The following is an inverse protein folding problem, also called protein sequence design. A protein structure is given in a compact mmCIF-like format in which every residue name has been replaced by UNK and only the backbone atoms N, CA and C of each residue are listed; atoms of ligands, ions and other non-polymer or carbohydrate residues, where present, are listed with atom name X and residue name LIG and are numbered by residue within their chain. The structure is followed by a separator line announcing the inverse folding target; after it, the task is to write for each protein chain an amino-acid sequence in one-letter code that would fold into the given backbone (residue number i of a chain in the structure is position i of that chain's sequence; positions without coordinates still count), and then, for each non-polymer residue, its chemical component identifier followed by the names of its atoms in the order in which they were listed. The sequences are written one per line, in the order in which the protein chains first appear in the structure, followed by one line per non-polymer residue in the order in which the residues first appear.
data_IF_452981376832
#
_entry.id   IF_452981376832
#
_cell.length_a   1.000
_cell.length_b   1.000
_cell.length_c   1.000
_cell.angle_alpha   90.00
_cell.angle_beta   90.00
_cell.angle_gamma   90.00
#
_symmetry.space_group_name_H-M   'P 1'
#
loop_
_entity.id
_entity.type
_entity.pdbx_description
1 polymer ?
#
# COMPACT_ATOMS: atom_id res chain seq x y z
N UNK A 1 -18.23 12.43 -5.51
CA UNK A 1 -17.09 11.97 -4.63
C UNK A 1 -16.47 10.45 -5.00
N UNK A 2 -17.26 9.26 -4.40
CA UNK A 2 -17.06 8.06 -5.01
C UNK A 2 -16.93 7.83 -6.15
N UNK A 3 -18.52 7.79 -7.14
CA UNK A 3 -18.37 7.82 -8.24
C UNK A 3 -17.64 7.93 -9.59
N UNK A 4 -16.91 9.69 -9.23
CA UNK A 4 -15.84 10.44 -9.80
C UNK A 4 -14.54 10.01 -10.24
N UNK A 5 -13.97 9.44 -8.67
CA UNK A 5 -13.12 8.66 -8.30
C UNK A 5 -13.23 7.14 -9.11
N UNK A 6 -14.30 6.87 -9.43
CA UNK A 6 -14.32 5.13 -10.24
C UNK A 6 -14.05 5.98 -11.27
N UNK A 7 -14.53 6.69 -12.40
CA UNK A 7 -14.87 7.18 -13.52
C UNK A 7 -13.10 7.29 -13.75
N UNK A 8 -12.40 8.63 -13.01
CA UNK A 8 -10.75 8.37 -12.89
C UNK A 8 -10.39 7.40 -12.94
N UNK A 9 -10.35 6.41 -12.24
CA UNK A 9 -9.77 5.11 -11.92
C UNK A 9 -9.88 4.32 -13.52
N UNK A 10 -11.14 4.33 -13.86
CA UNK A 10 -11.29 3.41 -15.43
C UNK A 10 -10.96 4.07 -16.59
N UNK A 11 -10.67 5.34 -16.80
CA UNK A 11 -10.00 6.14 -17.66
C UNK A 11 -8.66 6.10 -17.29
N UNK A 12 -8.26 5.57 -16.35
CA UNK A 12 -6.81 5.22 -16.50
C UNK A 12 -6.05 6.45 -15.76
N UNK A 13 -4.94 6.09 -14.52
CA UNK A 13 -4.18 6.70 -14.41
C UNK A 13 -2.68 6.39 -14.14
N UNK A 14 -1.14 6.86 -13.93
CA UNK A 14 -0.50 6.56 -13.54
C UNK A 14 0.01 6.64 -12.23
N UNK A 15 -0.36 7.11 -11.14
CA UNK A 15 -0.04 7.40 -9.82
C UNK A 15 -1.87 7.30 -9.08
N UNK A 16 -1.56 6.62 -8.09
CA UNK A 16 -2.50 6.49 -7.07
C UNK A 16 -2.14 7.09 -5.74
N UNK A 17 -2.91 8.02 -5.01
CA UNK A 17 -3.38 8.08 -3.77
C UNK A 17 -4.25 7.96 -2.88
N UNK A 18 -3.92 6.69 -2.15
CA UNK A 18 -5.78 6.29 -1.57
C UNK A 18 -5.37 5.68 -0.14
N UNK A 19 -6.93 5.64 0.75
CA UNK A 19 -6.69 4.94 1.76
C UNK A 19 -6.79 3.14 1.72
N UNK A 20 -6.56 2.24 2.08
CA UNK A 20 -6.33 1.39 2.19
C UNK A 20 -7.97 0.85 1.80
N UNK A 21 -8.70 0.95 2.53
CA UNK A 21 -9.95 0.71 2.78
C UNK A 21 -10.91 1.25 1.39
N UNK A 22 -10.89 2.45 0.82
CA UNK A 22 -11.37 2.81 -0.27
C UNK A 22 -10.50 2.52 -1.36
N UNK A 23 -9.49 2.29 -1.56
CA UNK A 23 -8.61 1.35 -3.10
C UNK A 23 -9.33 0.02 -3.45
N UNK A 24 -9.03 -0.82 -1.51
CA UNK A 24 -9.56 -2.34 -1.79
C UNK A 24 -11.36 -1.83 -2.31
N UNK A 25 -12.26 -1.35 -1.74
CA UNK A 25 -13.62 -1.05 -2.23
C UNK A 25 -13.71 -0.42 -3.88
N UNK A 26 -12.57 -0.27 -4.95
CA UNK A 26 -12.30 0.29 -6.24
C UNK A 26 -11.65 -1.32 -7.25
N UNK A 27 -11.12 -2.35 -6.51
CA UNK A 27 -10.20 -2.79 -6.58
C UNK A 27 -11.60 -4.09 -6.48
N UNK A 28 -11.93 -4.44 -5.51
CA UNK A 28 -13.04 -5.42 -5.50
C UNK A 28 -14.20 -5.00 -6.59
N UNK A 29 -14.34 -3.98 -6.98
CA UNK A 29 -15.53 -3.58 -7.99
C UNK A 29 -15.07 -3.51 -9.22
N UNK A 30 -13.88 -3.94 -9.57
CA UNK A 30 -12.96 -4.07 -11.16
C UNK A 30 -12.90 -2.77 -12.00
N UNK A 31 -12.73 -1.28 -11.18
CA UNK A 31 -13.04 -0.48 -11.27
C UNK A 31 -11.26 0.07 -11.92
N UNK A 32 -10.37 -0.72 -11.25
CA UNK A 32 -8.86 -0.45 -11.43
C UNK A 32 -8.33 -2.38 -11.22
N UNK A 33 -7.34 -1.61 -11.59
CA UNK A 33 -6.24 -3.06 -11.02
C UNK A 33 -4.70 -2.87 -10.30
N UNK A 34 -4.19 -3.68 -9.85
CA UNK A 34 -2.45 -3.47 -9.61
C UNK A 34 -2.12 -4.09 -10.36
N UNK A 35 -2.21 -4.96 -11.26
CA UNK A 35 -1.39 -5.87 -12.30
C UNK A 35 0.09 -5.33 -12.84
N UNK A 36 0.18 -3.78 -12.90
CA UNK A 36 0.94 -3.20 -13.93
C UNK A 36 2.36 -2.11 -12.81
N UNK A 37 1.44 -1.92 -11.24
CA UNK A 37 1.91 -1.18 -10.55
C UNK A 37 3.39 -1.83 -10.03
N UNK A 38 4.21 -0.84 -10.33
CA UNK A 38 5.93 -1.44 -10.17
C UNK A 38 6.71 -0.85 -9.24
N UNK A 39 6.14 0.53 -8.29
CA UNK A 39 6.23 1.23 -7.35
C UNK A 39 5.24 0.91 -6.19
N UNK A 40 5.41 1.06 -5.14
CA UNK A 40 4.38 0.71 -3.87
C UNK A 40 5.08 1.40 -2.73
N UNK A 41 4.28 2.52 -2.24
CA UNK A 41 4.70 3.42 -0.81
C UNK A 41 3.47 2.94 0.28
N UNK A 42 3.97 3.02 1.46
CA UNK A 42 3.76 2.75 2.69
C UNK A 42 3.61 3.91 3.22
N UNK A 43 3.27 4.81 3.73
CA UNK A 43 3.46 5.91 4.26
C UNK A 43 2.96 6.16 5.61
N UNK A 44 3.49 6.41 7.02
CA UNK A 44 2.57 5.96 7.91
C UNK A 44 2.73 4.44 8.25
N UNK A 45 3.37 3.45 8.55
CA UNK A 45 2.79 2.46 7.94
C UNK A 45 2.44 1.74 10.01
N UNK A 46 2.91 2.39 10.86
CA UNK A 46 3.00 2.04 12.01
C UNK A 46 1.46 2.47 12.38
N UNK A 47 1.02 3.78 12.21
CA UNK A 47 -0.37 4.25 11.78
C UNK A 47 -1.76 3.36 11.61
N UNK A 48 -0.88 3.31 10.06
CA UNK A 48 -2.12 2.07 9.40
C UNK A 48 -2.11 0.84 10.38
N UNK A 49 -0.97 0.35 10.84
CA UNK A 49 -1.32 -0.98 11.98
C UNK A 49 -1.98 -0.96 12.72
N UNK A 50 -1.49 0.58 13.51
CA UNK A 50 -2.91 0.97 14.59
C UNK A 50 -4.42 0.71 14.40
N UNK A 51 -4.62 1.77 13.15
CA UNK A 51 -5.98 1.37 12.82
C UNK A 51 -6.48 0.42 12.38
N UNK A 52 -5.78 -1.00 12.43
CA UNK A 52 -6.36 -2.34 12.48
C UNK A 52 -6.22 -2.54 10.32
N UNK A 53 -5.56 -1.76 9.73
CA UNK A 53 -5.71 -1.61 8.05
C UNK A 53 -4.97 -2.57 7.56
N UNK A 54 -4.05 -3.64 8.51
CA UNK A 54 -3.19 -5.18 8.28
C UNK A 54 -3.81 -5.74 7.22
N UNK A 55 -4.99 -6.01 7.30
CA UNK A 55 -5.54 -6.78 6.51
C UNK A 55 -5.92 -6.12 4.99
N UNK A 56 -6.24 -4.93 5.11
CA UNK A 56 -6.37 -4.52 3.78
C UNK A 56 -5.33 -3.96 2.96
N UNK A 57 -3.83 -3.42 3.43
CA UNK A 57 -2.82 -3.56 3.01
C UNK A 57 -2.33 -5.30 2.20
N UNK A 58 -2.29 -5.89 3.45
CA UNK A 58 -2.15 -7.23 2.61
C UNK A 58 -2.80 -7.88 1.49
N UNK A 59 -3.90 -7.39 1.41
CA UNK A 59 -5.46 -7.69 0.00
C UNK A 59 -5.05 -6.99 -1.00
N UNK A 60 -4.05 -5.42 -0.88
CA UNK A 60 -3.60 -4.51 -1.77
C UNK A 60 -2.43 -5.18 -2.63
N UNK A 61 -1.42 -5.64 -1.54
CA UNK A 61 0.00 -5.97 -1.71
C UNK A 61 -0.05 -7.50 -2.77
N UNK A 62 -1.09 -8.03 -2.50
CA UNK A 62 -1.35 -9.50 -3.20
C UNK A 62 -2.20 -9.15 -4.53
N UNK A 63 -2.72 -7.88 -5.02
CA UNK A 63 -2.74 -7.94 -6.57
C UNK A 63 -1.78 -7.11 -7.28
N UNK A 64 -0.58 -6.74 -6.51
CA UNK A 64 0.32 -5.96 -7.38
C UNK A 64 1.24 -7.32 -7.70
N UNK A 65 2.29 -7.16 -8.82
CA UNK A 65 3.27 -7.60 -9.53
C UNK A 65 4.55 -8.14 -8.62
N UNK A 66 5.14 -9.61 -8.43
CA UNK A 66 6.18 -9.99 -7.53
C UNK A 66 6.89 -9.26 -7.63
N UNK A 67 7.50 -8.64 -9.05
CA UNK A 67 8.78 -7.73 -9.44
C UNK A 67 7.94 -6.22 -9.50
N UNK A 68 8.26 -5.63 -8.07
CA UNK A 68 7.87 -4.21 -7.77
C UNK A 68 8.95 -3.87 -7.04
N UNK A 69 9.07 -2.24 -6.30
CA UNK A 69 9.72 -1.79 -5.82
C UNK A 69 9.02 -1.24 -4.51
N UNK A 70 9.10 -1.69 -3.13
CA UNK A 70 8.23 -1.34 -2.34
C UNK A 70 9.55 -0.12 -1.51
N UNK A 71 8.78 0.83 -0.88
CA UNK A 71 8.79 2.24 0.07
C UNK A 71 8.11 1.93 1.11
N UNK A 72 8.94 1.74 2.59
CA UNK A 72 7.82 2.52 3.90
C UNK A 72 8.57 3.17 4.54
N UNK A 73 7.83 3.73 5.28
CA UNK A 73 7.84 4.57 6.13
C UNK A 73 7.41 4.99 7.32
N UNK A 74 7.47 4.99 8.58
CA UNK A 74 7.38 4.64 9.94
C UNK A 74 7.81 5.55 11.14
N UNK A 75 6.97 6.48 11.71
CA UNK A 75 7.51 7.29 12.95
C UNK A 75 8.24 6.05 13.76
N UNK A 76 7.59 4.96 14.13
CA UNK A 76 8.02 3.98 15.53
C UNK A 76 8.03 2.61 14.47
N UNK A 77 8.83 2.20 15.51
CA UNK A 77 9.11 0.95 15.27
C UNK A 77 8.76 -0.49 16.16
N UNK A 78 7.37 -0.57 16.26
CA UNK A 78 6.91 -2.05 16.83
C UNK A 78 7.34 -2.97 16.49
N UNK A 79 6.92 -4.26 16.32
CA UNK A 79 7.30 -5.49 16.12
C UNK A 79 6.07 -6.07 14.99
N UNK A 80 5.14 -4.98 15.08
CA UNK A 80 3.75 -5.10 14.08
C UNK A 80 4.95 -4.69 12.80
N UNK A 81 5.23 -3.61 12.63
CA UNK A 81 5.79 -3.35 11.58
C UNK A 81 7.32 -3.69 11.20
N UNK A 82 8.11 -4.11 12.45
CA UNK A 82 9.03 -5.59 11.83
C UNK A 82 8.44 -6.90 11.44
N UNK A 83 7.15 -7.27 11.55
CA UNK A 83 6.86 -7.78 11.05
C UNK A 83 6.53 -7.80 9.34
N UNK A 84 5.91 -6.57 9.53
CA UNK A 84 5.74 -6.08 7.98
C UNK A 84 6.55 -5.93 6.99
N UNK A 85 7.41 -4.97 7.57
CA UNK A 85 8.88 -5.21 6.36
C UNK A 85 9.57 -6.78 6.14
N UNK A 86 9.25 -7.50 6.96
CA UNK A 86 10.19 -9.14 7.20
C UNK A 86 9.42 -10.10 5.77
N UNK A 87 7.57 -9.56 5.90
CA UNK A 87 6.52 -9.65 4.94
C UNK A 87 6.74 -9.36 2.83
N UNK A 88 6.96 -7.71 3.76
CA UNK A 88 6.79 -7.43 2.28
C UNK A 88 8.10 -6.62 1.47
N UNK A 89 8.82 -6.57 2.34
CA UNK A 89 10.12 -6.05 1.78
C UNK A 89 11.31 -7.02 1.40
N UNK A 90 12.07 -7.26 0.33
CA UNK A 90 13.00 -8.14 -0.19
C UNK A 90 14.44 -7.25 -0.15
N UNK A 91 15.51 -7.65 0.24
CA UNK A 91 16.91 -7.17 0.31
C UNK A 91 16.78 -5.81 0.48
N UNK A 92 15.85 -5.21 1.40
CA UNK A 92 15.66 -4.06 1.83
C UNK A 92 16.87 -3.66 2.61
N UNK A 93 17.05 -2.15 2.25
CA UNK A 93 18.03 -0.90 3.08
C UNK A 93 16.93 0.03 4.36
N UNK A 94 17.15 -0.57 5.80
CA UNK A 94 16.77 0.11 6.57
C UNK A 94 17.56 1.42 6.83
N UNK A 95 16.97 2.44 6.88
CA UNK A 95 17.43 3.90 7.01
C UNK A 95 16.88 4.19 8.28
N UNK A 96 17.34 4.67 9.34
CA UNK A 96 16.71 5.49 10.54
C UNK A 96 17.32 6.73 10.78
N UNK A 97 16.83 8.07 10.81
CA UNK A 97 16.55 9.58 10.96
C UNK A 97 16.63 9.73 11.62
N UNK A 98 17.43 10.09 12.96
CA UNK A 98 16.91 10.26 14.19
C UNK A 98 17.66 9.52 14.99
N UNK A 99 17.27 9.59 16.10
CA UNK A 99 16.79 8.75 17.24
C UNK A 99 15.97 7.58 17.60
#
# INVERSE_FOLDING_TARGET
AKRQQSQDLEYGVEIVIATPGRLNDFLSSNHTNLKRCSYLVLDEADRMLDMGFEPQIRAIIGQIRPDHQTLMWSATWPDAVARLVKDYLKDYIQINVGS
#
